data_IF_389144978296
#
_entry.id   IF_389144978296
#
_cell.length_a   1.000
_cell.length_b   1.000
_cell.length_c   1.000
_cell.angle_alpha   90.00
_cell.angle_beta   90.00
_cell.angle_gamma   90.00
#
_symmetry.space_group_name_H-M   'P 1'
#
loop_
_entity.id
_entity.type
_entity.pdbx_description
1 polymer ?
#
# COMPACT_ATOMS: atom_id res chain seq x y z
N UNK A 1 16.72 17.51 -0.44
CA UNK A 1 16.46 15.80 -0.44
C UNK A 1 16.00 14.52 -0.90
N UNK A 2 16.50 13.85 -1.78
CA UNK A 2 15.86 12.99 -2.51
C UNK A 2 15.26 12.10 -1.36
N UNK A 3 14.21 12.46 -1.97
CA UNK A 3 12.92 11.27 -1.05
C UNK A 3 13.00 9.81 -1.65
N UNK A 4 13.31 8.85 -1.21
CA UNK A 4 13.42 7.44 -1.07
C UNK A 4 12.37 6.65 -0.51
N UNK A 5 12.63 5.35 -0.46
CA UNK A 5 11.90 4.42 -0.18
C UNK A 5 12.15 4.30 1.88
N UNK A 6 13.30 4.57 1.98
CA UNK A 6 14.07 4.43 3.75
C UNK A 6 12.92 5.94 3.90
N UNK A 7 13.19 7.06 3.81
CA UNK A 7 12.89 8.20 3.87
C UNK A 7 11.03 8.09 4.32
N UNK A 8 10.60 8.00 3.00
CA UNK A 8 9.21 7.33 3.39
C UNK A 8 8.67 6.77 4.27
N UNK A 9 9.39 6.05 4.30
CA UNK A 9 8.71 4.79 5.69
C UNK A 9 9.18 5.46 7.30
N UNK A 10 10.38 6.04 7.33
CA UNK A 10 10.74 6.51 8.39
C UNK A 10 10.24 7.72 8.98
N UNK A 11 9.39 8.37 7.81
CA UNK A 11 8.38 9.28 8.59
C UNK A 11 7.28 9.04 8.54
N UNK A 12 6.27 8.26 7.91
CA UNK A 12 5.49 7.74 8.03
C UNK A 12 5.23 6.83 9.73
N UNK A 13 6.44 6.60 9.73
CA UNK A 13 6.77 5.78 11.16
C UNK A 13 6.93 6.65 12.34
N UNK A 14 7.52 7.89 12.00
CA UNK A 14 7.78 8.91 13.22
C UNK A 14 6.38 9.86 13.27
N UNK A 15 5.45 9.72 12.48
CA UNK A 15 4.35 10.31 12.28
C UNK A 15 3.05 9.65 13.05
N UNK A 16 3.13 8.28 13.36
CA UNK A 16 2.68 6.92 13.55
C UNK A 16 1.24 7.03 12.69
N UNK A 17 1.48 6.63 11.51
CA UNK A 17 0.56 6.76 10.17
C UNK A 17 0.05 4.59 10.54
N UNK A 18 -0.79 4.29 10.84
CA UNK A 18 -1.25 3.22 10.70
C UNK A 18 -1.17 2.56 8.99
N UNK A 19 -0.44 2.03 8.92
CA UNK A 19 -0.36 1.16 7.38
C UNK A 19 0.48 -0.19 7.28
N UNK A 20 0.35 -0.80 6.15
CA UNK A 20 0.61 -2.03 5.59
C UNK A 20 0.60 -1.71 4.34
N UNK A 21 2.59 -2.26 4.16
CA UNK A 21 3.16 -2.35 2.31
C UNK A 21 2.22 -3.67 1.58
N UNK A 22 1.92 -3.68 0.62
CA UNK A 22 0.93 -4.69 0.05
C UNK A 22 2.22 -4.48 -1.65
N UNK A 23 0.65 -4.95 -2.61
CA UNK A 23 1.64 -5.02 -3.58
C UNK A 23 2.66 -5.37 -4.18
N UNK A 24 3.30 -4.32 -4.89
CA UNK A 24 4.76 -4.95 -5.70
C UNK A 24 5.73 -4.65 -4.61
N UNK A 25 6.24 -3.67 -3.60
CA UNK A 25 7.34 -3.71 -2.86
C UNK A 25 6.88 -4.95 -1.50
N UNK A 26 5.55 -5.32 -1.41
CA UNK A 26 5.86 -6.92 -0.51
C UNK A 26 6.18 -7.66 -1.36
N UNK A 27 6.17 -8.13 -2.86
CA UNK A 27 6.41 -9.27 -3.00
C UNK A 27 8.25 -9.12 -3.14
N UNK A 28 8.76 -8.21 -3.14
CA UNK A 28 10.32 -8.19 -3.01
C UNK A 28 10.76 -8.17 -1.32
N UNK A 29 10.08 -7.50 -0.54
CA UNK A 29 10.20 -7.85 1.01
C UNK A 29 10.34 -9.12 1.03
N UNK A 30 9.70 -10.29 0.51
CA UNK A 30 9.33 -11.53 0.66
C UNK A 30 10.32 -12.12 -0.29
N UNK A 31 11.53 -11.58 -1.10
CA UNK A 31 12.36 -12.40 -1.24
C UNK A 31 12.02 -12.96 -2.94
N UNK A 32 10.67 -12.08 -3.39
CA UNK A 32 10.72 -12.25 -4.76
C UNK A 32 11.07 -11.44 -5.85
N UNK A 33 12.06 -11.21 -6.76
CA UNK A 33 12.51 -9.59 -7.27
C UNK A 33 11.63 -9.71 -8.06
N UNK A 34 11.16 -8.01 -7.98
CA UNK A 34 9.97 -7.56 -8.94
C UNK A 34 10.38 -6.05 -9.06
N UNK A 35 10.50 -5.55 -10.62
CA UNK A 35 10.70 -4.49 -10.64
C UNK A 35 9.54 -3.42 -10.48
N UNK A 36 9.27 -2.47 -9.51
CA UNK A 36 8.17 -2.21 -8.95
C UNK A 36 8.75 -0.43 -8.36
N UNK A 37 8.20 1.08 -8.87
CA UNK A 37 8.56 2.06 -8.95
C UNK A 37 7.26 2.94 -7.86
N UNK A 38 6.27 2.03 -7.82
CA UNK A 38 5.23 2.52 -6.72
C UNK A 38 5.29 1.86 -5.29
N UNK A 39 4.66 2.59 -4.65
CA UNK A 39 4.29 2.18 -3.27
C UNK A 39 2.86 2.03 -3.41
N UNK A 40 2.50 0.74 -2.77
CA UNK A 40 1.07 0.51 -2.38
C UNK A 40 0.69 0.00 -0.89
N UNK A 41 -0.15 1.18 -0.09
CA UNK A 41 -0.40 0.75 0.82
C UNK A 41 -2.14 0.54 1.15
N UNK A 42 -1.84 -0.57 1.95
CA UNK A 42 -3.01 -0.18 2.90
C UNK A 42 -3.05 0.12 4.25
N UNK A 43 -3.72 1.41 4.53
CA UNK A 43 -4.24 2.31 5.65
C UNK A 43 -5.01 2.11 6.57
N UNK A 44 -5.11 2.24 8.19
CA UNK A 44 -6.07 2.05 8.75
C UNK A 44 -7.12 3.45 8.02
N UNK A 45 -8.41 3.13 8.00
CA UNK A 45 -9.58 4.03 7.32
C UNK A 45 -10.11 5.07 8.16
N UNK A 46 -9.68 5.49 9.25
CA UNK A 46 -10.00 6.53 10.18
C UNK A 46 -9.36 7.85 9.51
N UNK A 47 -9.96 8.52 10.27
CA UNK A 47 -10.06 10.47 9.59
C UNK A 47 -8.88 10.67 10.06
N UNK A 48 -8.75 10.69 11.54
CA UNK A 48 -7.24 10.64 11.84
C UNK A 48 -5.82 10.47 10.97
N UNK A 49 -5.99 9.10 10.72
CA UNK A 49 -4.66 8.24 10.21
C UNK A 49 -4.59 8.77 8.64
N UNK A 50 -5.93 8.92 8.36
CA UNK A 50 -5.92 9.04 6.63
C UNK A 50 -5.10 10.84 6.74
N UNK A 51 -5.65 11.56 7.49
CA UNK A 51 -5.34 13.00 7.75
C UNK A 51 -4.06 13.50 7.42
N UNK A 52 -3.17 12.78 8.77
CA UNK A 52 -1.53 12.16 8.81
C UNK A 52 -1.28 11.98 7.53
N UNK A 53 -1.60 11.04 6.80
CA UNK A 53 -1.06 10.26 5.58
C UNK A 53 -1.46 11.35 4.40
N UNK A 54 -2.61 11.72 4.11
CA UNK A 54 -2.52 12.95 2.82
C UNK A 54 -1.80 14.05 3.27
N UNK A 55 -2.05 14.49 4.56
CA UNK A 55 -1.10 15.69 4.65
C UNK A 55 0.08 15.36 4.41
N UNK A 56 0.92 14.54 4.57
CA UNK A 56 2.33 14.24 4.27
C UNK A 56 2.44 14.02 3.05
N UNK A 57 1.72 12.97 2.26
CA UNK A 57 1.97 13.06 0.47
C UNK A 57 1.79 14.65 0.26
N UNK A 58 0.95 15.23 0.47
CA UNK A 58 0.86 16.40 -0.31
C UNK A 58 2.00 17.75 0.13
N UNK A 59 2.59 17.12 1.89
CA UNK A 59 3.73 18.03 1.91
C UNK A 59 5.30 17.81 0.86
N UNK A 60 5.11 16.53 0.55
CA UNK A 60 6.25 16.17 -0.46
C UNK A 60 6.13 16.36 -1.71
N UNK A 61 4.78 16.77 -1.76
CA UNK A 61 4.23 17.37 -3.34
C UNK A 61 3.42 16.13 -4.35
N UNK A 62 3.31 15.37 -3.32
CA UNK A 62 2.12 14.32 -4.54
C UNK A 62 0.58 14.62 -4.59
N UNK A 63 0.07 14.76 -5.16
CA UNK A 63 -1.48 14.53 -5.78
C UNK A 63 -2.06 13.72 -6.34
N UNK A 64 -3.82 13.83 -5.89
CA UNK A 64 -4.33 12.82 -6.36
C UNK A 64 -4.73 12.92 -8.20
N UNK A 65 -4.29 11.63 -8.73
CA UNK A 65 -4.32 11.67 -10.15
C UNK A 65 -5.71 11.57 -10.58
N UNK A 66 -6.66 11.29 -9.63
CA UNK A 66 -8.07 11.45 -9.89
C UNK A 66 -8.89 12.38 -9.06
N UNK A 67 -10.19 13.32 -9.70
CA UNK A 67 -10.82 14.49 -9.03
C UNK A 67 -11.56 13.52 -8.01
N UNK A 68 -11.02 13.11 -6.62
CA UNK A 68 -11.22 12.77 -5.71
C UNK A 68 -11.10 13.43 -4.48
N UNK A 69 -11.66 13.85 -3.18
CA UNK A 69 -11.15 14.36 -2.24
C UNK A 69 -10.56 13.15 -1.06
N UNK A 70 -9.46 12.78 -1.65
CA UNK A 70 -8.89 11.69 -0.46
C UNK A 70 -9.53 10.93 0.78
N UNK A 71 -9.94 12.59 2.02
CA UNK A 71 -10.05 12.76 3.09
C UNK A 71 -11.68 11.69 2.82
N UNK A 72 -12.26 12.01 1.62
CA UNK A 72 -13.77 10.98 1.78
C UNK A 72 -13.47 9.56 1.86
N UNK A 73 -12.45 8.90 1.51
CA UNK A 73 -11.59 7.70 2.31
C UNK A 73 -12.50 7.36 3.82
N UNK A 74 -12.66 8.45 4.73
CA UNK A 74 -13.29 8.03 5.77
C UNK A 74 -14.17 7.59 6.14
N UNK A 75 -15.30 8.19 4.61
CA UNK A 75 -17.05 7.54 4.52
C UNK A 75 -16.93 6.51 3.61
N UNK A 76 -17.55 5.49 4.52
CA UNK A 76 -17.47 4.17 4.07
C UNK A 76 -18.87 3.70 3.16
N UNK A 77 -19.66 4.70 2.95
CA UNK A 77 -20.69 4.86 2.39
C UNK A 77 -20.21 5.32 0.49
N UNK A 78 -19.51 6.53 0.76
CA UNK A 78 -18.60 6.50 -0.57
C UNK A 78 -17.65 5.93 -0.45
N UNK A 79 -16.73 5.06 0.29
CA UNK A 79 -16.22 4.16 -0.71
C UNK A 79 -16.99 2.85 -0.84
N UNK A 80 -18.08 2.75 -0.75
CA UNK A 80 -18.92 1.74 -1.50
C UNK A 80 -19.34 1.86 -2.76
N UNK A 81 -19.54 3.14 -2.67
CA UNK A 81 -20.21 3.60 -3.91
C UNK A 81 -18.75 3.63 -5.47
N UNK A 82 -17.66 3.94 -4.88
CA UNK A 82 -16.25 4.09 -5.60
C UNK A 82 -16.06 2.96 -5.86
N UNK A 83 -16.14 1.83 -5.45
CA UNK A 83 -15.95 0.41 -5.66
C UNK A 83 -17.14 0.08 -6.77
N UNK A 84 -18.54 0.01 -6.29
CA UNK A 84 -19.24 -0.63 -6.86
C UNK A 84 -19.41 0.13 -8.27
N UNK A 85 -19.61 1.28 -8.49
CA UNK A 85 -20.29 2.15 -9.39
C UNK A 85 -18.83 2.66 -10.54
N UNK A 86 -17.87 2.72 -9.78
CA UNK A 86 -16.62 2.97 -10.34
C UNK A 86 -15.50 2.47 -10.95
N UNK A 87 -15.36 1.18 -9.89
CA UNK A 87 -14.68 0.09 -9.98
C UNK A 87 -13.32 0.35 -9.24
N UNK A 88 -12.63 1.03 -8.25
CA UNK A 88 -12.37 1.56 -8.14
C UNK A 88 -11.60 1.14 -6.67
N UNK A 89 -10.92 1.27 -6.49
CA UNK A 89 -9.92 -0.34 -5.56
C UNK A 89 -9.02 0.66 -4.84
N UNK A 90 -8.29 1.87 -5.39
CA UNK A 90 -7.43 2.68 -4.86
C UNK A 90 -7.21 4.05 -5.42
N UNK A 91 -6.56 4.91 -4.18
CA UNK A 91 -6.87 5.91 -4.60
C UNK A 91 -5.16 6.46 -4.86
N UNK A 92 -4.61 6.15 -5.92
CA UNK A 92 -3.42 7.03 -6.77
C UNK A 92 -3.09 8.58 -6.38
N UNK A 93 -1.92 8.11 -5.71
CA UNK A 93 -1.37 10.10 -5.95
C UNK A 93 0.23 9.49 -6.23
N UNK A 94 0.43 10.99 -7.36
CA UNK A 94 1.35 10.73 -8.15
C UNK A 94 2.38 12.20 -8.00
N UNK A 95 3.29 12.04 -8.42
CA UNK A 95 4.43 13.29 -8.43
C UNK A 95 5.66 13.12 -9.40
N UNK A 96 5.28 14.09 -10.55
CA UNK A 96 6.55 14.24 -11.50
C UNK A 96 7.70 14.91 -11.24
N UNK A 97 8.38 15.03 -10.18
CA UNK A 97 9.26 15.77 -9.94
C UNK A 97 10.00 14.56 -9.18
N UNK A 98 9.48 13.52 -8.07
CA UNK A 98 9.91 12.60 -7.25
C UNK A 98 10.11 11.33 -8.02
N UNK A 99 11.75 10.20 -7.35
CA UNK A 99 11.94 9.48 -8.01
C UNK A 99 11.19 8.42 -7.43
N UNK A 100 10.22 8.24 -6.23
CA UNK A 100 9.05 7.51 -6.26
C UNK A 100 7.88 8.14 -6.87
N UNK A 101 7.36 7.86 -8.07
CA UNK A 101 6.66 8.36 -8.99
C UNK A 101 5.30 8.12 -8.65
N UNK A 102 4.69 6.81 -8.25
CA UNK A 102 3.59 6.99 -7.50
C UNK A 102 2.82 6.50 -6.05
N UNK A 103 2.39 6.59 -5.34
CA UNK A 103 1.77 6.14 -4.13
C UNK A 103 0.68 5.29 -4.17
N UNK A 104 -0.07 4.64 -3.60
CA UNK A 104 -1.62 3.98 -3.78
C UNK A 104 -2.13 3.36 -2.35
N UNK A 105 -3.12 4.05 -1.88
CA UNK A 105 -3.67 3.81 -1.09
C UNK A 105 -5.03 2.77 -1.38
N UNK A 106 -4.63 1.79 -1.25
CA UNK A 106 -5.55 0.24 -1.28
C UNK A 106 -6.84 0.01 -0.64
N UNK A 107 -7.64 0.46 -0.66
CA UNK A 107 -8.98 0.39 -0.02
C UNK A 107 -9.95 -1.06 -0.18
N UNK A 108 -10.09 -1.03 -1.36
CA UNK A 108 -10.99 -2.56 -1.92
C UNK A 108 -9.97 -3.66 -1.52
N UNK A 109 -10.02 -4.35 -0.38
CA UNK A 109 -9.25 -5.78 -0.05
C UNK A 109 -10.32 -6.64 0.31
N UNK A 110 -10.57 -8.47 0.14
CA UNK A 110 -11.47 -8.95 0.07
C UNK A 110 -10.87 -9.77 2.18
N UNK A 111 -9.63 -8.94 2.39
CA UNK A 111 -9.59 -9.34 3.77
C UNK A 111 -9.39 -7.85 4.96
N UNK A 112 -10.17 -7.67 5.64
CA UNK A 112 -10.06 -6.70 6.76
C UNK A 112 -9.17 -6.01 6.86
N UNK A 113 -8.55 -4.70 6.99
CA UNK A 113 -7.51 -4.28 7.52
C UNK A 113 -6.67 -4.36 8.52
N UNK A 114 -7.38 -4.59 9.82
CA UNK A 114 -7.07 -5.29 11.23
C UNK A 114 -7.22 -6.59 11.51
N UNK A 115 -7.00 -7.11 10.29
CA UNK A 115 -6.85 -8.97 10.28
C UNK A 115 -5.51 -8.78 9.57
N UNK A 116 -5.45 -8.41 9.00
CA UNK A 116 -4.06 -8.03 7.53
C UNK A 116 -3.13 -7.87 8.73
N UNK A 117 -3.30 -6.56 9.67
CA UNK A 117 -2.17 -5.89 10.36
C UNK A 117 -2.33 -6.79 11.53
N UNK A 118 -2.60 -7.72 12.16
CA UNK A 118 -2.79 -8.56 13.30
C UNK A 118 -1.64 -9.87 12.40
N UNK A 119 -1.79 -9.85 11.38
CA UNK A 119 -0.61 -11.02 11.14
C UNK A 119 0.04 -10.78 10.18
N UNK A 120 0.73 -9.11 10.12
CA UNK A 120 1.51 -8.69 9.63
C UNK A 120 3.49 -8.39 9.85
N UNK A 121 3.81 -8.82 9.04
CA UNK A 121 5.61 -8.42 9.41
C UNK A 121 6.54 -7.54 9.53
N UNK A 122 7.25 -7.55 10.45
CA UNK A 122 8.51 -6.18 10.05
C UNK A 122 9.67 -6.51 9.07
N UNK A 123 9.25 -5.74 8.38
CA UNK A 123 10.61 -5.90 7.33
C UNK A 123 12.06 -4.41 7.80
N UNK A 124 13.05 -5.22 8.03
CA UNK A 124 14.08 -4.42 7.81
C UNK A 124 14.77 -4.00 6.93
N UNK A 125 14.61 -2.63 6.58
CA UNK A 125 15.10 -1.90 5.88
C UNK A 125 16.03 -0.84 6.39
N UNK A 126 17.17 -1.19 6.30
CA UNK A 126 18.38 -0.50 6.90
C UNK A 126 18.09 -0.34 8.70
N UNK A 127 17.74 0.88 9.39
CA UNK A 127 17.40 1.05 11.11
C UNK A 127 15.49 0.59 10.65
N UNK A 128 15.13 1.48 9.48
CA UNK A 128 13.45 1.49 9.64
C UNK A 128 13.00 -0.04 9.58
N UNK A 129 11.80 -0.28 10.67
CA UNK A 129 10.74 -1.60 11.10
C UNK A 129 9.67 -1.16 9.71
N UNK A 130 9.70 -2.20 8.70
CA UNK A 130 8.39 -1.26 7.85
C UNK A 130 7.20 -2.24 7.87
N UNK A 131 5.79 -2.27 8.32
CA UNK A 131 4.52 -3.29 8.65
C UNK A 131 4.48 -3.56 7.47
N UNK A 132 4.35 -5.23 6.83
CA UNK A 132 4.15 -5.68 5.37
C UNK A 132 3.33 -6.57 5.75
N UNK A 133 2.43 -6.81 4.73
CA UNK A 133 1.53 -7.39 4.79
C UNK A 133 2.55 -9.17 4.59
N UNK A 134 1.75 -9.93 5.77
CA UNK A 134 2.22 -11.38 5.66
C UNK A 134 2.18 -12.06 4.14
N UNK A 135 3.38 -12.97 3.93
CA UNK A 135 3.36 -13.41 2.76
C UNK A 135 2.01 -14.79 2.42
N UNK A 136 1.46 -14.93 3.58
CA UNK A 136 -0.09 -15.41 2.76
C UNK A 136 -1.18 -14.70 2.96
N UNK A 137 -1.20 -13.88 2.91
CA UNK A 137 -1.99 -12.59 2.82
C UNK A 137 -2.11 -12.57 2.13
N UNK A 138 -0.57 -11.74 1.28
CA UNK A 138 -0.45 -11.57 0.02
C UNK A 138 -0.31 -12.48 -1.17
N UNK A 139 -0.31 -13.77 -0.82
CA UNK A 139 -1.08 -14.51 -1.64
C UNK A 139 -2.38 -14.45 -2.09
N UNK A 140 -3.07 -14.67 -0.98
CA UNK A 140 -4.76 -14.02 -1.45
C UNK A 140 -5.18 -12.83 -2.19
N UNK A 141 -4.26 -11.63 -1.39
CA UNK A 141 -4.69 -10.26 -1.94
C UNK A 141 -4.39 -10.41 -3.81
N UNK A 142 -3.50 -11.25 -4.14
CA UNK A 142 -2.90 -11.34 -5.80
C UNK A 142 -3.45 -12.28 -6.50
N UNK A 143 -3.61 -13.18 -5.64
CA UNK A 143 -4.95 -14.48 -6.33
C UNK A 143 -6.17 -13.83 -6.89
N UNK A 144 -6.94 -12.83 -6.27
CA UNK A 144 -8.05 -11.68 -6.35
C UNK A 144 -8.08 -10.97 -7.52
N UNK A 145 -6.72 -10.77 -7.99
CA UNK A 145 -6.92 -9.32 -8.25
C UNK A 145 -6.85 -9.45 -10.28
N UNK A 146 -6.80 -11.14 -10.40
CA UNK A 146 -6.86 -11.33 -12.10
C UNK A 146 -5.75 -10.93 -12.61
N UNK A 147 -4.57 -10.07 -12.45
CA UNK A 147 -3.85 -9.48 -13.42
C UNK A 147 -2.55 -10.71 -13.32
N UNK A 148 -2.07 -10.96 -14.47
CA UNK A 148 -0.96 -11.97 -15.24
C UNK A 148 0.29 -12.08 -14.21
N UNK A 149 0.77 -10.43 -13.98
CA UNK A 149 2.25 -10.50 -13.10
C UNK A 149 1.58 -10.95 -11.88
N UNK A 150 0.80 -10.89 -11.13
CA UNK A 150 0.09 -10.94 -9.65
C UNK A 150 -0.20 -12.75 -10.03
N UNK A 151 -0.56 -13.47 -10.55
CA UNK A 151 -0.62 -14.83 -10.63
C UNK A 151 0.84 -15.59 -10.45
N UNK A 152 1.73 -14.83 -11.72
CA UNK A 152 3.15 -15.10 -11.64
C UNK A 152 3.77 -14.89 -10.18
N UNK A 153 3.54 -13.74 -9.98
CA UNK A 153 4.15 -13.26 -8.35
C UNK A 153 3.22 -14.46 -7.39
N UNK A 154 2.42 -14.86 -7.29
CA UNK A 154 2.09 -16.16 -6.35
C UNK A 154 2.39 -17.19 -6.75
N UNK A 155 2.86 -17.71 -7.75
CA UNK A 155 3.60 -18.90 -7.68
C UNK A 155 5.31 -19.08 -7.41
N UNK A 156 5.97 -17.93 -7.50
CA UNK A 156 6.86 -17.78 -6.75
C UNK A 156 6.81 -17.38 -5.16
N UNK A 157 5.76 -16.56 -5.03
CA UNK A 157 5.78 -16.70 -3.22
C UNK A 157 5.41 -17.81 -2.31
N UNK A 158 4.61 -19.00 -2.94
CA UNK A 158 4.20 -20.36 -2.87
C UNK A 158 5.61 -20.99 -2.85
N UNK A 159 6.78 -21.02 -3.75
CA UNK A 159 7.95 -21.45 -3.73
C UNK A 159 8.67 -21.11 -2.70
N UNK A 160 8.29 -20.03 -2.14
CA UNK A 160 9.55 -19.17 -1.05
C UNK A 160 8.63 -20.06 0.92
N UNK A 161 7.54 -20.55 0.35
CA UNK A 161 6.65 -21.14 1.81
C UNK A 161 6.85 -22.59 1.51
N UNK A 162 7.85 -23.02 1.00
CA UNK A 162 7.94 -24.79 0.47
C UNK A 162 9.32 -25.16 1.06
N UNK A 163 10.18 -24.03 1.02
CA UNK A 163 11.72 -24.38 1.50
C UNK A 163 11.43 -23.88 3.35
#
# INVERSE_FOLDING_TARGET
MELDFQIIFKELNELKVDYLVVGGLAVNFHGVPRMTYDIDLMILLQQENISKFVTKLTDWGYRPKIPVNPMDLADEVKRKSWIQEKRMKAINFYSETLPIGEVDIVFDSPIPYDELKSRSVLIELESEKIPTVSIHDLIKLKQNSGRKQDLADVEYLKMILER
#
